data_IF_006792886659
#
_entry.id   IF_006792886659
#
_cell.length_a   1.000
_cell.length_b   1.000
_cell.length_c   1.000
_cell.angle_alpha   90.00
_cell.angle_beta   90.00
_cell.angle_gamma   90.00
#
_symmetry.space_group_name_H-M   'P 1'
#
loop_
_entity.id
_entity.type
_entity.pdbx_description
1 polymer ?
#
# COMPACT_ATOMS: atom_id res chain seq x y z
N UNK A 1 -16.84 1.57 13.44
CA UNK A 1 -16.30 1.62 11.99
C UNK A 1 -15.48 1.26 11.61
N UNK A 2 -14.73 0.52 11.06
CA UNK A 2 -13.63 -0.41 10.37
C UNK A 2 -12.96 0.79 9.47
N UNK A 3 -11.77 1.68 10.40
CA UNK A 3 -10.94 2.70 9.28
C UNK A 3 -10.48 2.37 7.78
N UNK A 4 -11.17 2.94 7.03
CA UNK A 4 -11.04 2.55 5.84
C UNK A 4 -9.97 2.80 5.35
N UNK A 5 -8.83 3.70 5.45
CA UNK A 5 -7.20 3.80 5.35
C UNK A 5 -6.41 3.74 6.38
N UNK A 6 -5.64 2.93 6.65
CA UNK A 6 -4.30 2.99 7.18
C UNK A 6 -3.29 3.95 6.80
N UNK A 7 -2.70 5.06 7.77
CA UNK A 7 -1.66 6.16 7.03
C UNK A 7 -0.44 5.49 7.56
N UNK A 8 -0.18 4.96 8.26
CA UNK A 8 1.07 4.21 9.23
C UNK A 8 0.89 3.58 10.55
N UNK A 9 1.83 2.56 10.92
CA UNK A 9 2.19 1.87 11.67
C UNK A 9 3.61 1.85 12.38
N UNK A 10 3.39 2.46 14.15
CA UNK A 10 4.70 2.92 14.69
C UNK A 10 4.81 2.25 15.89
N UNK A 11 6.06 1.53 16.39
CA UNK A 11 6.67 1.37 17.61
C UNK A 11 7.57 2.44 18.01
N UNK A 12 6.68 2.52 19.12
CA UNK A 12 7.50 3.20 20.30
C UNK A 12 8.13 2.09 21.39
N UNK A 13 9.48 2.25 21.26
CA UNK A 13 10.01 0.94 22.37
C UNK A 13 11.34 1.81 23.38
N UNK A 14 11.32 2.46 24.26
CA UNK A 14 12.12 2.85 24.94
C UNK A 14 13.27 2.68 26.42
N UNK A 15 13.40 3.47 26.83
CA UNK A 15 14.52 3.22 27.98
C UNK A 15 13.74 3.38 29.22
N UNK A 16 13.99 2.16 29.73
CA UNK A 16 12.84 1.95 30.92
C UNK A 16 11.73 0.48 30.52
N UNK A 17 12.04 -0.05 28.89
CA UNK A 17 11.64 -1.82 28.95
C UNK A 17 9.70 -1.48 28.77
N UNK A 18 9.39 -0.39 28.05
CA UNK A 18 7.86 -0.22 28.17
C UNK A 18 7.72 0.68 26.71
N UNK A 19 6.74 0.45 26.03
CA UNK A 19 6.87 0.96 24.71
C UNK A 19 5.00 0.83 24.60
N UNK A 20 4.74 1.34 23.16
CA UNK A 20 3.52 0.89 23.01
C UNK A 20 3.51 0.83 21.25
N UNK A 21 3.03 0.09 20.02
CA UNK A 21 2.33 0.13 19.09
C UNK A 21 1.24 1.15 18.75
N UNK A 22 0.92 1.65 17.84
CA UNK A 22 0.24 2.35 17.48
C UNK A 22 -0.15 2.26 15.93
N UNK A 23 -1.19 2.26 15.64
CA UNK A 23 -1.97 2.53 13.86
C UNK A 23 -2.37 3.96 13.94
N UNK A 24 -2.05 4.57 12.44
CA UNK A 24 -2.94 6.25 12.37
C UNK A 24 -3.65 5.53 11.15
N UNK A 25 -4.58 6.23 11.32
CA UNK A 25 -5.76 6.10 10.42
C UNK A 25 -5.91 7.46 9.70
N UNK A 26 -6.44 7.87 8.81
CA UNK A 26 -7.17 9.04 8.19
C UNK A 26 -8.02 9.82 9.07
N UNK A 27 -7.79 11.26 9.58
CA UNK A 27 -8.64 11.84 10.89
C UNK A 27 -8.12 11.47 12.28
N UNK A 28 -7.63 10.82 12.61
CA UNK A 28 -7.03 10.28 13.43
C UNK A 28 -5.56 11.40 14.43
N UNK A 29 -5.49 12.17 15.69
CA UNK A 29 -4.92 12.70 16.32
C UNK A 29 -3.58 12.23 16.53
N UNK A 30 -2.72 12.36 15.62
CA UNK A 30 -1.09 11.67 16.43
C UNK A 30 -0.65 12.35 17.76
N UNK A 31 -0.97 12.09 18.38
CA UNK A 31 0.08 12.64 19.59
C UNK A 31 0.97 12.14 19.78
N UNK A 32 2.08 12.01 20.73
CA UNK A 32 3.48 11.21 21.71
C UNK A 32 2.25 10.59 22.72
N UNK A 33 2.57 9.22 22.95
CA UNK A 33 1.94 8.93 24.02
C UNK A 33 3.32 8.76 24.83
N UNK A 34 2.29 7.84 25.95
CA UNK A 34 3.53 7.31 27.10
C UNK A 34 2.46 6.12 28.12
N UNK A 35 3.31 5.05 28.36
CA UNK A 35 2.76 3.76 29.06
C UNK A 35 2.02 4.45 30.36
N UNK A 36 3.38 5.31 31.31
CA UNK A 36 3.05 6.01 32.38
C UNK A 36 1.87 6.98 32.66
N UNK A 37 1.08 7.00 31.82
CA UNK A 37 0.09 8.34 31.61
C UNK A 37 -1.04 8.24 32.17
N UNK A 38 -1.50 8.89 33.36
CA UNK A 38 -2.92 8.84 33.76
C UNK A 38 -3.85 9.55 33.36
N UNK A 39 -3.77 10.11 32.12
CA UNK A 39 -4.36 11.62 31.09
C UNK A 39 -4.74 9.88 29.88
N UNK A 40 -6.52 10.12 29.88
CA UNK A 40 -6.48 8.93 28.95
C UNK A 40 -5.91 9.30 27.12
N UNK A 41 -5.95 10.90 27.06
CA UNK A 41 -5.51 11.18 25.53
C UNK A 41 -4.15 10.69 25.23
N UNK A 42 -3.70 10.35 26.95
CA UNK A 42 -2.26 10.30 26.08
C UNK A 42 -1.57 8.61 26.77
N UNK A 43 -2.33 8.27 27.34
CA UNK A 43 -2.03 6.88 28.15
C UNK A 43 -2.22 5.88 26.50
N UNK A 44 -1.18 5.18 26.28
CA UNK A 44 -1.39 4.29 25.00
C UNK A 44 -2.30 2.80 25.56
N UNK A 45 -2.65 2.32 26.83
CA UNK A 45 -3.57 1.86 27.27
C UNK A 45 -5.12 2.14 26.82
N UNK A 46 -5.40 3.40 26.82
CA UNK A 46 -6.71 3.36 26.67
C UNK A 46 -7.15 4.57 25.57
N UNK A 47 -6.24 4.07 24.55
CA UNK A 47 -6.26 4.41 23.51
C UNK A 47 -6.55 3.49 22.27
N UNK A 48 -8.04 3.24 21.56
CA UNK A 48 -8.88 2.86 20.80
C UNK A 48 -7.46 1.98 19.65
N UNK A 49 -6.41 3.08 19.18
CA UNK A 49 -5.96 2.87 18.19
C UNK A 49 -4.65 2.22 18.64
N UNK A 50 -3.96 2.03 19.55
CA UNK A 50 -2.59 1.57 20.35
C UNK A 50 -2.83 0.63 21.44
N UNK A 51 -1.23 -0.49 21.38
CA UNK A 51 -1.23 -1.39 22.32
C UNK A 51 -0.07 -1.73 22.98
N UNK A 52 -0.16 -1.64 24.03
CA UNK A 52 1.11 -1.50 25.36
C UNK A 52 1.88 -2.68 24.83
N UNK A 53 3.00 -2.30 24.89
CA UNK A 53 4.22 -3.05 24.74
C UNK A 53 5.06 -3.66 25.90
N UNK A 54 5.28 -4.59 26.66
CA UNK A 54 5.91 -4.32 27.74
C UNK A 54 7.48 -4.99 28.02
N UNK A 55 7.67 -5.60 26.87
CA UNK A 55 9.31 -6.10 26.46
C UNK A 55 9.76 -6.02 25.38
N UNK A 56 10.99 -6.32 25.33
CA UNK A 56 11.70 -6.16 23.94
C UNK A 56 11.77 -7.14 22.95
N UNK A 57 11.36 -8.20 23.44
CA UNK A 57 10.93 -9.36 22.58
C UNK A 57 9.62 -9.08 22.24
N UNK A 58 8.76 -8.71 22.59
CA UNK A 58 7.79 -8.11 21.97
C UNK A 58 7.56 -6.89 21.07
N UNK A 59 8.29 -5.90 21.41
CA UNK A 59 8.76 -4.77 20.54
C UNK A 59 8.88 -5.30 19.22
N UNK A 60 9.98 -6.53 19.11
CA UNK A 60 10.36 -7.04 18.03
C UNK A 60 9.41 -7.76 17.24
N UNK A 61 8.56 -8.44 17.99
CA UNK A 61 7.42 -8.70 17.24
C UNK A 61 6.20 -7.91 16.15
N UNK A 62 6.17 -6.79 17.48
CA UNK A 62 5.39 -5.09 16.78
C UNK A 62 6.35 -4.90 15.32
N UNK A 63 7.45 -4.51 15.59
CA UNK A 63 8.02 -4.34 14.41
C UNK A 63 8.15 -4.74 12.97
N UNK A 64 8.10 -6.21 13.20
CA UNK A 64 7.61 -7.48 12.15
C UNK A 64 6.47 -6.88 11.58
N UNK A 65 5.13 -6.68 12.52
CA UNK A 65 3.78 -6.93 12.43
C UNK A 65 3.84 -5.31 11.42
N UNK A 66 4.73 -4.19 12.01
CA UNK A 66 4.52 -3.12 11.34
C UNK A 66 4.95 -2.78 10.00
N UNK A 67 5.92 -3.41 9.80
CA UNK A 67 6.50 -3.62 8.61
C UNK A 67 6.25 -4.24 7.63
N UNK A 68 5.34 -5.30 8.32
CA UNK A 68 4.30 -5.81 7.22
C UNK A 68 3.05 -5.11 6.95
N UNK A 69 2.65 -4.16 7.67
CA UNK A 69 1.66 -3.64 7.55
C UNK A 69 1.63 -2.38 6.64
N UNK A 70 2.91 -1.74 6.65
CA UNK A 70 3.66 -0.63 5.88
C UNK A 70 4.47 -1.02 4.47
N UNK A 71 3.93 -2.53 4.29
CA UNK A 71 4.10 -3.10 2.95
C UNK A 71 3.10 -3.30 2.40
N UNK A 72 1.70 -3.60 2.91
CA UNK A 72 0.67 -4.21 2.25
C UNK A 72 0.06 -2.78 2.35
N UNK A 73 0.01 -1.32 2.91
CA UNK A 73 -0.10 0.22 2.53
C UNK A 73 0.17 0.78 1.53
N UNK A 74 1.80 0.03 1.06
CA UNK A 74 2.51 0.49 0.03
C UNK A 74 2.45 0.15 -1.39
N UNK A 75 1.76 -1.41 -1.06
CA UNK A 75 1.19 -2.05 -2.58
C UNK A 75 -0.19 -1.37 -2.92
N UNK A 76 -1.11 -0.87 -1.70
CA UNK A 76 -2.24 -0.31 -2.55
C UNK A 76 -2.26 1.01 -3.06
N UNK A 77 -0.94 1.60 -2.40
CA UNK A 77 -0.43 2.98 -3.18
C UNK A 77 0.49 2.97 -4.27
N UNK A 78 1.13 1.44 -4.68
CA UNK A 78 1.34 1.40 -5.87
C UNK A 78 0.91 1.70 -6.85
N UNK A 79 0.91 2.70 -7.98
CA UNK A 79 0.04 2.47 -9.17
C UNK A 79 -0.37 1.19 -9.45
N UNK A 80 -1.44 0.53 -9.59
CA UNK A 80 -1.81 -0.31 -9.84
C UNK A 80 -1.18 0.02 -11.55
N UNK A 81 -0.77 -0.92 -12.14
CA UNK A 81 -0.16 -1.42 -13.24
C UNK A 81 -1.15 -2.36 -13.79
N UNK A 82 -2.39 -0.91 -14.21
CA UNK A 82 -3.26 -1.26 -15.20
C UNK A 82 -2.33 -2.12 -15.95
N UNK A 83 -2.69 -3.14 -16.43
CA UNK A 83 -2.95 -4.21 -17.40
C UNK A 83 -3.76 -3.87 -17.68
N UNK A 84 -4.67 -2.87 -18.67
CA UNK A 84 -4.95 -2.66 -19.12
C UNK A 84 -5.31 -3.67 -20.30
N UNK A 85 -6.32 -4.41 -19.75
CA UNK A 85 -6.79 -5.78 -20.75
C UNK A 85 -7.13 -4.72 -22.10
N UNK A 86 -6.30 -4.62 -23.10
CA UNK A 86 -6.26 -3.94 -24.02
C UNK A 86 -6.75 -5.08 -24.85
N UNK A 87 -8.50 -5.16 -25.07
CA UNK A 87 -8.67 -6.28 -25.94
C UNK A 87 -7.80 -6.56 -27.41
N UNK A 88 -7.60 -7.49 -27.76
CA UNK A 88 -6.54 -7.71 -29.26
C UNK A 88 -7.42 -7.04 -30.32
N UNK A 89 -8.61 -6.69 -30.16
CA UNK A 89 -9.46 -5.81 -31.11
C UNK A 89 -8.94 -4.27 -31.07
N UNK A 90 -8.46 -3.61 -30.19
CA UNK A 90 -8.11 -2.49 -29.47
C UNK A 90 -6.87 -2.23 -30.09
N UNK A 91 -5.82 -3.20 -30.10
CA UNK A 91 -4.41 -3.31 -29.97
C UNK A 91 -4.62 -3.02 -31.80
N UNK A 92 -5.28 -3.81 -32.63
CA UNK A 92 -5.36 -3.86 -33.94
C UNK A 92 -5.90 -2.47 -34.62
N UNK A 93 -6.91 -1.79 -33.96
CA UNK A 93 -7.51 -0.64 -34.52
C UNK A 93 -5.78 0.51 -34.10
N UNK A 94 -5.29 0.20 -33.10
CA UNK A 94 -4.34 1.06 -32.79
C UNK A 94 -3.17 1.24 -34.29
N UNK A 95 -2.56 -0.18 -34.01
CA UNK A 95 -1.71 -0.31 -35.52
C UNK A 95 -2.32 -0.34 -37.04
N UNK A 96 -3.85 -0.04 -37.14
CA UNK A 96 -4.29 0.49 -38.32
C UNK A 96 -4.03 1.98 -38.22
N UNK A 97 -4.16 2.89 -37.18
CA UNK A 97 -3.74 3.60 -37.31
C UNK A 97 -2.04 4.29 -37.59
N UNK A 98 -1.50 3.58 -37.28
CA UNK A 98 0.13 3.87 -37.40
C UNK A 98 0.05 3.35 -39.01
N UNK A 99 -0.84 2.66 -39.65
CA UNK A 99 -0.45 2.13 -40.42
C UNK A 99 -0.93 3.41 -41.82
N UNK A 100 -2.15 4.03 -41.83
CA UNK A 100 -3.02 5.16 -41.92
C UNK A 100 -2.16 6.40 -42.03
N UNK A 101 -1.30 6.56 -40.72
CA UNK A 101 0.08 7.87 -40.41
C UNK A 101 0.86 7.05 -41.11
N UNK A 102 1.36 6.15 -41.97
CA UNK A 102 2.58 5.96 -42.32
C UNK A 102 3.59 5.36 -41.96
N UNK A 103 3.37 5.37 -40.31
CA UNK A 103 4.27 4.64 -39.28
C UNK A 103 4.61 3.23 -39.50
N UNK A 104 4.21 2.50 -39.84
CA UNK A 104 4.30 1.19 -40.00
C UNK A 104 3.67 0.78 -41.84
N UNK A 105 4.19 -0.53 -42.23
CA UNK A 105 4.23 -0.66 -43.67
C UNK A 105 3.21 -1.66 -43.15
N UNK A 106 2.23 -1.74 -44.29
CA UNK A 106 1.23 -2.90 -44.64
C UNK A 106 1.60 -4.49 -44.07
N UNK A 107 2.96 -4.86 -44.27
CA UNK A 107 3.37 -5.93 -44.32
C UNK A 107 3.55 -6.46 -42.57
N UNK A 108 4.30 -4.97 -42.15
CA UNK A 108 4.26 -5.11 -40.27
C UNK A 108 2.82 -5.17 -39.71
N UNK A 109 1.89 -4.47 -40.05
CA UNK A 109 0.40 -4.31 -39.87
C UNK A 109 -0.14 -6.03 -39.94
N UNK A 110 -0.01 -6.60 -40.68
CA UNK A 110 -0.78 -7.99 -41.45
C UNK A 110 0.22 -8.89 -40.30
N UNK A 111 1.61 -8.85 -40.10
CA UNK A 111 2.02 -10.07 -38.81
C UNK A 111 1.88 -9.39 -37.80
N UNK A 112 1.58 -8.39 -36.97
CA UNK A 112 1.26 -7.99 -35.91
C UNK A 112 -0.46 -8.66 -36.05
N UNK A 113 -0.95 -8.38 -36.75
CA UNK A 113 -2.65 -8.68 -36.73
C UNK A 113 -2.99 -10.39 -36.43
N UNK A 114 -1.86 -11.20 -37.08
CA UNK A 114 -1.78 -12.34 -36.94
C UNK A 114 -1.55 -12.82 -35.80
N UNK A 115 -0.26 -12.29 -35.34
CA UNK A 115 0.31 -12.57 -33.81
C UNK A 115 -0.82 -12.30 -32.77
N UNK A 116 -2.10 -11.08 -33.22
CA UNK A 116 -2.38 -10.86 -31.92
C UNK A 116 -3.86 -11.56 -32.07
N UNK A 117 -4.21 -12.05 -33.23
CA UNK A 117 -5.35 -13.26 -33.42
C UNK A 117 -5.01 -14.94 -33.22
N UNK A 118 -3.34 -14.95 -33.00
CA UNK A 118 -2.83 -15.75 -32.85
C UNK A 118 -3.74 -17.07 -33.68
N UNK A 119 -3.39 -16.65 -35.32
CA UNK A 119 -3.47 -17.59 -36.62
C UNK A 119 -2.19 -17.83 -37.27
#
# INVERSE_FOLDING_TARGET
MPHKNITNAEVNYGFLGSGYFKISAGGMQNTRKSYWSNDPDKSAAKQPNSISIASKVVADSFNYAKNFILEKVNETHMPVNTVSTISPADEILKYKKLLDEGIITDEEFILKKKELLRL
#
